data_IF_127214875407
#
_entry.id   IF_127214875407
#
_cell.length_a   1.000
_cell.length_b   1.000
_cell.length_c   1.000
_cell.angle_alpha   90.00
_cell.angle_beta   90.00
_cell.angle_gamma   90.00
#
_symmetry.space_group_name_H-M   'P 1'
#
loop_
_entity.id
_entity.type
_entity.pdbx_description
1 polymer ?
#
# COMPACT_ATOMS: atom_id res chain seq x y z
N UNK A 1 30.55 -9.31 0.53
CA UNK A 1 29.10 -8.54 0.77
C UNK A 1 29.01 -7.32 1.83
N UNK A 2 28.98 -6.40 0.76
CA UNK A 2 28.36 -4.64 1.52
C UNK A 2 27.29 -5.37 2.62
N UNK A 3 27.80 -4.51 4.64
CA UNK A 3 26.73 -4.80 5.52
C UNK A 3 25.22 -3.87 4.72
N UNK A 4 25.08 -3.00 3.56
CA UNK A 4 24.09 -2.54 3.22
C UNK A 4 23.02 -3.31 2.57
N UNK A 5 23.36 -4.50 1.80
CA UNK A 5 22.65 -5.28 1.10
C UNK A 5 21.75 -5.82 1.57
N UNK A 6 21.89 -6.39 3.12
CA UNK A 6 20.83 -7.18 4.35
C UNK A 6 20.13 -6.13 4.55
N UNK A 7 20.37 -5.06 5.40
CA UNK A 7 19.31 -4.06 5.57
C UNK A 7 17.94 -3.87 4.36
N UNK A 8 17.97 -4.28 3.28
CA UNK A 8 17.13 -3.59 2.65
C UNK A 8 16.59 -5.00 2.42
N UNK A 9 17.07 -6.49 2.60
CA UNK A 9 16.18 -7.66 2.21
C UNK A 9 15.28 -7.35 3.50
N UNK A 10 15.66 -6.82 4.89
CA UNK A 10 14.65 -6.86 5.53
C UNK A 10 13.87 -5.73 5.85
N UNK A 11 14.06 -4.73 5.99
CA UNK A 11 12.62 -3.60 5.11
C UNK A 11 11.81 -4.05 4.27
N UNK A 12 11.94 -5.05 3.36
CA UNK A 12 10.60 -5.32 2.56
C UNK A 12 10.27 -6.25 3.38
N UNK A 13 10.87 -7.25 4.09
CA UNK A 13 9.43 -8.07 4.63
C UNK A 13 8.52 -7.05 6.14
N UNK A 14 9.57 -6.03 6.23
CA UNK A 14 8.65 -5.41 7.28
C UNK A 14 8.26 -4.77 6.96
N UNK A 15 8.25 -3.95 5.66
CA UNK A 15 7.51 -2.96 4.86
C UNK A 15 6.17 -3.72 4.69
N UNK A 16 6.35 -4.89 3.94
CA UNK A 16 5.51 -5.79 3.55
C UNK A 16 4.34 -6.52 4.55
N UNK A 17 4.83 -6.71 5.47
CA UNK A 17 4.30 -7.02 6.89
C UNK A 17 3.45 -5.84 6.99
N UNK A 18 3.81 -4.70 7.08
CA UNK A 18 2.88 -3.45 7.25
C UNK A 18 1.59 -3.50 6.79
N UNK A 19 1.89 -3.58 5.48
CA UNK A 19 0.76 -3.37 3.97
C UNK A 19 0.07 -4.51 4.49
N UNK A 20 0.77 -5.49 4.73
CA UNK A 20 -0.71 -6.78 5.10
C UNK A 20 -1.13 -6.18 5.98
N UNK A 21 -0.59 -5.76 7.49
CA UNK A 21 -1.68 -5.93 8.76
C UNK A 21 -2.38 -4.41 8.59
N UNK A 22 -2.48 -3.49 7.82
CA UNK A 22 -2.96 -2.54 7.72
C UNK A 22 -3.92 -2.31 6.62
N UNK A 23 -3.50 -3.42 5.32
CA UNK A 23 -4.64 -4.22 4.18
C UNK A 23 -6.09 -4.70 5.16
N UNK A 24 -5.45 -5.97 5.86
CA UNK A 24 -6.34 -6.34 6.57
C UNK A 24 -7.42 -5.58 7.39
N UNK A 25 -7.03 -4.69 7.60
CA UNK A 25 -7.52 -3.52 8.51
C UNK A 25 -8.50 -3.24 7.89
N UNK A 26 -8.05 -2.42 6.40
CA UNK A 26 -9.11 -1.59 5.73
C UNK A 26 -9.80 -2.55 5.20
N UNK A 27 -9.54 -4.19 5.06
CA UNK A 27 -10.61 -4.74 4.45
C UNK A 27 -11.99 -4.77 5.57
N UNK A 28 -12.17 -4.23 6.50
CA UNK A 28 -13.25 -4.67 7.92
C UNK A 28 -14.08 -3.57 7.12
N UNK A 29 -13.67 -2.28 6.58
CA UNK A 29 -14.41 -1.57 6.79
C UNK A 29 -14.82 -1.08 5.19
N UNK A 30 -14.26 -1.68 3.90
CA UNK A 30 -14.34 -2.07 2.36
C UNK A 30 -15.23 -2.62 1.59
N UNK A 31 -16.05 -2.04 0.73
CA UNK A 31 -17.41 -2.70 0.92
C UNK A 31 -17.08 -3.06 -1.31
N UNK A 32 -16.47 -4.03 -1.54
CA UNK A 32 -16.24 -4.48 -3.32
C UNK A 32 -17.62 -4.15 -4.23
N UNK A 33 -18.52 -3.09 -4.11
CA UNK A 33 -19.40 -3.31 -4.82
C UNK A 33 -19.30 -1.88 -5.61
N UNK A 34 -20.04 -2.11 -7.16
CA UNK A 34 -20.04 -0.73 -7.71
C UNK A 34 -21.49 -0.32 -8.00
N UNK A 35 -22.45 -0.58 -6.80
CA UNK A 35 -23.91 -0.31 -7.14
C UNK A 35 -23.53 1.40 -6.57
N UNK A 36 -24.73 2.39 -7.56
CA UNK A 36 -24.51 3.37 -7.00
C UNK A 36 -25.72 4.15 -5.88
N UNK A 37 -25.25 4.67 -4.87
CA UNK A 37 -25.35 5.21 -3.46
C UNK A 37 -25.07 6.39 -3.82
N UNK A 38 -26.17 7.70 -2.99
CA UNK A 38 -26.06 8.79 -2.55
C UNK A 38 -25.25 8.99 -1.59
N UNK A 39 -23.81 9.93 -1.33
CA UNK A 39 -23.36 9.94 -0.22
C UNK A 39 -24.22 10.83 0.96
N UNK A 40 -23.73 10.74 2.07
CA UNK A 40 -24.62 11.23 3.00
C UNK A 40 -23.51 11.35 3.76
N UNK A 41 -22.21 10.45 4.04
CA UNK A 41 -21.40 10.32 4.77
C UNK A 41 -20.53 12.13 5.84
N UNK A 42 -20.10 12.16 6.47
CA UNK A 42 -19.34 13.22 6.99
C UNK A 42 -18.48 14.25 6.33
N UNK A 43 -17.88 14.03 4.72
CA UNK A 43 -17.67 14.34 4.03
C UNK A 43 -18.72 15.31 2.84
N UNK A 44 -18.81 16.79 3.53
CA UNK A 44 -19.93 17.74 3.13
C UNK A 44 -19.46 17.89 1.93
N UNK A 45 -18.61 18.15 1.00
CA UNK A 45 -18.15 18.58 -0.37
C UNK A 45 -18.78 17.56 -1.21
N UNK A 46 -18.94 16.47 -0.80
CA UNK A 46 -19.78 15.20 -1.69
C UNK A 46 -21.05 14.73 -0.91
N UNK A 47 -21.64 15.78 -0.09
CA UNK A 47 -22.74 14.75 -0.01
C UNK A 47 -23.47 14.88 -1.20
N UNK A 48 -25.09 14.18 -1.59
CA UNK A 48 -26.30 14.06 -2.46
C UNK A 48 -25.78 14.19 -3.69
N UNK A 49 -23.85 13.45 -3.78
CA UNK A 49 -23.36 13.14 -5.14
C UNK A 49 -23.47 11.28 -5.28
N UNK A 50 -24.03 11.49 -6.27
CA UNK A 50 -24.10 9.66 -6.45
C UNK A 50 -22.70 9.08 -6.70
N UNK A 51 -22.71 7.69 -6.21
CA UNK A 51 -21.15 7.27 -6.22
C UNK A 51 -21.18 5.52 -6.31
N UNK A 52 -20.49 5.51 -6.45
CA UNK A 52 -19.93 2.99 -6.00
C UNK A 52 -20.16 3.05 -4.61
N UNK A 53 -20.74 2.40 -4.14
CA UNK A 53 -20.78 2.02 -2.80
C UNK A 53 -19.42 1.63 -2.46
N UNK A 54 -18.07 1.29 -3.28
CA UNK A 54 -17.13 1.05 -3.01
C UNK A 54 -16.17 2.21 -2.80
N UNK A 55 -16.70 3.45 -3.24
CA UNK A 55 -15.85 5.08 -2.85
C UNK A 55 -16.45 5.75 -2.11
N UNK A 56 -17.95 4.99 -1.85
CA UNK A 56 -18.83 5.48 -0.59
C UNK A 56 -17.93 5.39 0.83
N UNK A 57 -17.56 3.83 0.66
CA UNK A 57 -17.16 3.44 2.02
C UNK A 57 -15.86 3.32 1.99
N UNK A 58 -15.08 3.92 0.84
CA UNK A 58 -13.34 4.26 1.08
C UNK A 58 -13.33 5.98 1.82
N UNK A 59 -14.56 7.03 1.19
CA UNK A 59 -15.11 8.67 2.17
C UNK A 59 -14.90 7.86 3.47
N UNK A 60 -16.04 6.93 3.93
CA UNK A 60 -16.54 6.31 5.57
C UNK A 60 -15.05 5.90 6.25
N UNK A 61 -14.14 5.09 5.36
CA UNK A 61 -13.02 4.53 5.98
C UNK A 61 -11.88 5.89 6.37
N UNK A 62 -12.14 7.29 5.37
CA UNK A 62 -11.73 7.97 5.71
C UNK A 62 -11.42 9.06 6.89
N UNK A 63 -13.14 9.27 6.67
CA UNK A 63 -13.67 10.32 7.58
C UNK A 63 -14.37 10.04 8.97
N UNK A 64 -14.95 8.75 8.85
CA UNK A 64 -15.65 8.10 10.15
C UNK A 64 -15.09 7.39 11.18
N UNK A 65 -14.34 6.21 10.34
CA UNK A 65 -13.69 5.39 11.12
C UNK A 65 -12.41 6.12 11.89
N UNK A 66 -12.19 6.01 13.23
CA UNK A 66 -11.05 6.36 13.87
C UNK A 66 -9.72 6.17 13.08
N UNK A 67 -9.03 6.87 13.27
CA UNK A 67 -7.30 6.73 12.65
C UNK A 67 -7.37 5.83 11.37
N UNK A 68 -8.82 5.98 10.45
CA UNK A 68 -9.23 4.98 9.15
C UNK A 68 -8.08 5.62 7.90
N UNK A 69 -8.79 7.07 8.13
CA UNK A 69 -7.65 8.16 7.09
C UNK A 69 -5.91 7.80 7.49
N UNK A 70 -5.69 7.35 8.32
CA UNK A 70 -3.89 7.26 8.74
C UNK A 70 -3.57 5.78 8.42
N UNK A 71 -4.31 5.28 8.95
CA UNK A 71 -4.35 3.68 8.35
C UNK A 71 -3.67 3.87 6.72
N UNK A 72 -4.77 3.81 5.86
CA UNK A 72 -4.67 4.18 4.44
C UNK A 72 -3.64 4.67 3.72
N UNK A 73 -3.04 5.80 4.37
CA UNK A 73 -1.92 6.56 4.20
C UNK A 73 -0.63 5.51 4.74
N UNK A 74 -0.90 5.16 5.65
CA UNK A 74 0.16 4.40 5.99
C UNK A 74 0.18 2.81 5.08
N UNK A 75 -0.91 2.60 4.69
CA UNK A 75 -0.71 1.11 3.49
C UNK A 75 0.02 1.32 2.29
N UNK A 76 -0.66 3.00 1.75
CA UNK A 76 -0.07 3.35 0.84
C UNK A 76 1.17 3.65 0.84
N UNK A 77 1.55 4.71 1.86
CA UNK A 77 3.23 4.96 2.09
C UNK A 77 4.09 3.66 2.13
N UNK A 78 3.67 2.27 3.17
CA UNK A 78 4.74 1.58 2.82
C UNK A 78 4.48 0.94 2.26
N UNK A 79 3.37 0.73 0.77
CA UNK A 79 3.25 0.34 -0.17
C UNK A 79 4.22 0.93 -1.38
N UNK A 80 4.49 2.06 -1.21
CA UNK A 80 5.58 2.93 -1.89
C UNK A 80 6.74 2.80 -1.60
N UNK A 81 7.60 2.43 -0.30
CA UNK A 81 8.33 2.73 0.19
C UNK A 81 9.28 0.70 0.04
N UNK A 82 7.82 -0.07 -0.27
CA UNK A 82 8.15 -1.61 -0.64
C UNK A 82 8.50 -1.38 -2.07
N UNK A 83 8.10 -1.07 -2.76
CA UNK A 83 8.55 -0.84 -4.52
C UNK A 83 9.95 -0.06 -4.50
N UNK A 84 9.96 0.76 -4.14
CA UNK A 84 11.34 1.75 -3.96
C UNK A 84 12.41 0.82 -3.24
N UNK A 85 12.29 -0.07 -2.34
CA UNK A 85 13.04 -1.10 -2.19
C UNK A 85 13.50 -2.00 -2.89
N UNK A 86 12.74 -2.68 -3.22
CA UNK A 86 12.88 -3.57 -4.21
C UNK A 86 13.26 -3.20 -5.68
N UNK A 87 13.17 -2.06 -5.88
CA UNK A 87 13.67 -1.35 -7.28
C UNK A 87 15.28 -1.03 -7.01
N UNK A 88 15.47 -0.55 -5.85
CA UNK A 88 16.91 -0.60 -5.19
C UNK A 88 17.58 -1.59 -5.00
N UNK A 89 17.17 -2.77 -4.81
CA UNK A 89 18.09 -3.89 -4.59
C UNK A 89 18.25 -4.28 -6.44
N UNK A 90 17.26 -4.04 -7.13
CA UNK A 90 17.49 -4.27 -8.71
C UNK A 90 18.43 -3.60 -8.80
N UNK A 91 18.81 -2.59 -8.67
CA UNK A 91 20.25 -1.76 -8.99
C UNK A 91 21.22 -2.44 -8.53
N UNK A 92 21.36 -3.10 -7.50
CA UNK A 92 22.34 -3.87 -6.65
C UNK A 92 23.08 -5.31 -7.25
N UNK A 93 21.81 -5.83 -8.37
CA UNK A 93 21.87 -6.91 -9.01
C UNK A 93 23.18 -7.07 -10.06
N UNK A 94 24.29 -8.02 -10.01
CA UNK A 94 25.58 -7.69 -10.50
C UNK A 94 25.38 -8.59 -11.96
N UNK A 95 24.23 -9.48 -11.87
CA UNK A 95 24.07 -10.58 -12.70
C UNK A 95 22.68 -10.66 -12.88
N UNK A 96 22.06 -10.62 -14.56
CA UNK A 96 20.68 -11.01 -14.79
C UNK A 96 19.91 -12.30 -14.35
N UNK A 97 20.42 -13.29 -14.04
CA UNK A 97 20.05 -14.38 -13.15
C UNK A 97 19.74 -14.07 -11.57
N UNK A 98 20.47 -13.16 -11.31
CA UNK A 98 20.22 -12.40 -9.78
C UNK A 98 18.68 -11.40 -9.78
N UNK A 99 19.05 -10.75 -11.30
CA UNK A 99 18.12 -9.55 -11.27
C UNK A 99 16.72 -9.95 -11.46
N UNK A 100 16.47 -11.70 -11.88
CA UNK A 100 15.07 -12.00 -12.17
C UNK A 100 14.02 -12.15 -11.29
N UNK A 101 14.32 -12.68 -10.46
CA UNK A 101 13.66 -12.62 -9.51
C UNK A 101 13.47 -11.30 -8.61
N UNK A 102 13.96 -10.72 -8.76
CA UNK A 102 13.46 -9.24 -7.93
C UNK A 102 12.90 -8.32 -8.89
N UNK A 103 13.26 -8.45 -10.40
CA UNK A 103 12.38 -8.14 -11.69
C UNK A 103 10.75 -8.02 -10.76
N UNK A 104 10.93 -9.97 -10.74
CA UNK A 104 9.48 -10.25 -10.51
C UNK A 104 8.88 -9.65 -9.69
N UNK A 105 9.34 -9.82 -8.97
CA UNK A 105 9.11 -9.11 -7.41
C UNK A 105 8.05 -8.07 -7.62
N UNK A 106 8.97 -6.84 -8.41
CA UNK A 106 8.78 -5.56 -8.91
C UNK A 106 7.39 -5.75 -10.15
N UNK A 107 7.43 -6.58 -10.56
CA UNK A 107 6.31 -6.52 -11.18
C UNK A 107 5.02 -7.16 -10.54
N UNK A 108 5.26 -7.89 -9.87
CA UNK A 108 4.09 -8.45 -9.19
C UNK A 108 3.34 -7.83 -7.76
N UNK A 109 4.64 -6.51 -7.42
CA UNK A 109 4.32 -5.59 -6.67
C UNK A 109 3.27 -4.63 -6.86
N UNK A 110 3.98 -4.26 -8.38
CA UNK A 110 3.45 -3.00 -9.24
C UNK A 110 1.84 -3.03 -9.64
N UNK A 111 1.70 -4.37 -10.03
CA UNK A 111 0.76 -4.95 -10.45
C UNK A 111 -0.70 -5.17 -9.85
N UNK A 112 0.05 -5.62 -7.65
CA UNK A 112 -0.52 -5.15 -6.43
C UNK A 112 -1.12 -3.89 -6.20
N UNK A 113 0.34 -2.99 -6.36
CA UNK A 113 -0.37 -1.53 -6.39
C UNK A 113 -1.50 -1.04 -7.22
N UNK A 114 -1.30 -1.41 -8.10
CA UNK A 114 -2.39 -0.59 -9.87
C UNK A 114 -3.87 -1.72 -9.01
N UNK A 115 -3.85 -2.84 -8.77
CA UNK A 115 -5.21 -3.65 -8.44
C UNK A 115 -5.15 -2.89 -7.26
N UNK A 116 -4.71 -2.41 -5.97
CA UNK A 116 -5.50 -1.93 -5.22
C UNK A 116 -5.87 -0.66 -5.15
N UNK A 117 -5.15 0.60 -6.32
CA UNK A 117 -5.55 1.26 -6.28
C UNK A 117 -7.34 1.75 -7.37
N UNK A 118 -7.03 0.72 -8.01
CA UNK A 118 -8.12 0.87 -8.71
C UNK A 118 -9.59 0.42 -8.00
N UNK A 119 -9.72 -0.38 -6.62
CA UNK A 119 -10.56 -0.27 -6.14
C UNK A 119 -11.06 0.89 -5.40
N UNK A 120 -10.41 1.99 -5.51
CA UNK A 120 -10.52 3.48 -5.06
C UNK A 120 -12.19 3.94 -5.89
N UNK A 121 -12.70 3.22 -6.97
CA UNK A 121 -13.32 3.75 -7.73
C UNK A 121 -13.45 5.43 -7.55
N UNK A 122 -12.37 5.88 -7.64
CA UNK A 122 -12.49 7.62 -8.29
C UNK A 122 -12.58 7.63 -9.55
N UNK A 123 -12.80 9.12 -10.22
CA UNK A 123 -12.34 9.31 -11.23
C UNK A 123 -11.66 8.73 -12.32
N UNK A 124 -10.13 8.75 -11.47
CA UNK A 124 -9.25 7.56 -12.23
C UNK A 124 -8.67 6.21 -11.35
N UNK A 125 -8.88 5.82 -10.99
CA UNK A 125 -9.10 4.36 -10.70
C UNK A 125 -10.36 3.86 -11.87
N UNK A 126 -11.43 4.44 -11.69
CA UNK A 126 -12.54 3.73 -12.49
C UNK A 126 -12.34 3.55 -14.31
N UNK A 127 -11.36 4.72 -14.91
CA UNK A 127 -10.59 4.74 -15.89
C UNK A 127 -9.62 3.30 -15.85
N UNK A 128 -8.61 2.74 -14.76
CA UNK A 128 -8.27 2.08 -14.77
C UNK A 128 -8.78 0.56 -14.58
N UNK A 129 -9.74 0.56 -13.64
CA UNK A 129 -10.69 -0.48 -13.82
C UNK A 129 -11.74 -0.93 -15.30
N UNK A 130 -11.84 -0.30 -15.84
CA UNK A 130 -12.53 -0.24 -17.19
C UNK A 130 -14.09 -0.81 -16.66
N UNK A 131 -14.46 -1.73 -17.63
CA UNK A 131 -15.69 -2.59 -17.43
C UNK A 131 -15.99 -3.52 -16.41
N UNK A 132 -14.65 -4.07 -15.63
CA UNK A 132 -14.46 -5.19 -14.82
C UNK A 132 -15.50 -5.08 -13.55
N UNK A 133 -15.86 -5.89 -13.12
CA UNK A 133 -16.56 -5.70 -11.58
C UNK A 133 -15.30 -5.06 -10.57
N UNK A 134 -15.83 -4.97 -9.67
CA UNK A 134 -14.55 -3.92 -8.09
C UNK A 134 -14.49 -5.55 -7.62
N UNK A 135 -15.45 -6.60 -7.80
CA UNK A 135 -15.30 -8.33 -6.85
C UNK A 135 -13.67 -8.86 -7.42
N UNK A 136 -14.14 -8.56 -8.89
CA UNK A 136 -12.76 -8.96 -9.46
C UNK A 136 -11.76 -8.43 -9.31
N UNK A 137 -11.46 -7.09 -9.29
CA UNK A 137 -10.13 -6.79 -9.05
C UNK A 137 -9.61 -6.46 -7.72
N UNK A 138 -10.89 -7.05 -6.44
CA UNK A 138 -10.65 -6.88 -5.31
C UNK A 138 -10.18 -8.61 -4.87
N UNK A 139 -10.59 -9.64 -5.77
CA UNK A 139 -10.21 -10.88 -5.59
C UNK A 139 -8.98 -10.87 -6.31
N UNK A 140 -8.38 -10.21 -7.40
CA UNK A 140 -7.17 -9.73 -7.82
C UNK A 140 -6.19 -9.14 -6.65
N UNK A 141 -6.27 -8.51 -6.29
CA UNK A 141 -5.33 -7.55 -5.28
C UNK A 141 -5.07 -8.49 -4.49
N UNK A 142 -6.12 -9.58 -3.85
CA UNK A 142 -5.78 -10.00 -2.21
C UNK A 142 -4.67 -11.68 -2.82
N UNK A 143 -5.48 -11.93 -3.94
CA UNK A 143 -4.28 -12.79 -4.74
C UNK A 143 -3.04 -12.37 -4.89
N UNK A 144 -3.45 -11.10 -5.59
CA UNK A 144 -1.69 -10.59 -6.09
C UNK A 144 -0.48 -10.34 -4.73
N UNK A 145 -1.14 -9.87 -3.58
CA UNK A 145 -0.53 -9.83 -2.33
C UNK A 145 -0.39 -11.07 -1.22
N UNK A 146 -1.42 -12.15 -1.78
CA UNK A 146 -0.63 -13.33 -1.30
C UNK A 146 0.71 -13.92 -2.12
N UNK A 147 0.67 -13.91 -3.36
CA UNK A 147 1.68 -14.50 -4.60
C UNK A 147 2.70 -13.48 -4.02
N UNK A 148 2.88 -12.26 -3.77
CA UNK A 148 3.76 -11.26 -3.45
C UNK A 148 5.01 -11.97 -2.16
N UNK A 149 3.61 -12.04 -1.13
CA UNK A 149 4.21 -12.42 0.19
C UNK A 149 4.88 -13.53 0.40
N UNK A 150 4.16 -14.50 -0.80
CA UNK A 150 5.01 -15.95 -1.24
C UNK A 150 6.13 -15.74 -1.62
N UNK A 151 6.39 -15.24 -3.14
CA UNK A 151 7.66 -14.83 -3.09
C UNK A 151 8.52 -14.08 -2.46
N UNK A 152 8.49 -13.23 -1.39
CA UNK A 152 8.88 -12.70 -0.45
C UNK A 152 9.43 -13.40 0.06
N UNK A 153 8.72 -14.01 1.07
CA UNK A 153 9.09 -15.36 1.61
C UNK A 153 10.07 -16.20 0.85
N UNK A 154 10.11 -16.75 -0.12
CA UNK A 154 10.68 -17.60 -0.36
C UNK A 154 12.32 -16.88 -1.19
N UNK A 155 12.24 -15.57 -1.10
CA UNK A 155 13.25 -15.05 -1.80
C UNK A 155 14.12 -14.69 -0.19
N UNK A 156 13.75 -14.32 0.74
CA UNK A 156 14.36 -14.22 2.06
C UNK A 156 14.58 -15.88 2.92
N UNK A 157 14.27 -16.81 2.51
CA UNK A 157 14.70 -18.40 2.75
C UNK A 157 15.86 -18.10 2.02
N UNK A 158 15.80 -18.09 1.43
CA UNK A 158 17.09 -18.32 -0.28
C UNK A 158 18.37 -17.05 0.46
N UNK A 159 18.10 -15.99 0.73
CA UNK A 159 19.36 -14.97 1.39
C UNK A 159 19.90 -15.34 2.60
N UNK A 160 19.06 -16.26 3.37
CA UNK A 160 19.67 -17.41 4.28
C UNK A 160 20.34 -16.70 5.46
N UNK A 161 19.47 -16.07 6.44
CA UNK A 161 20.23 -14.87 7.46
C UNK A 161 19.77 -15.56 9.23
N UNK A 162 20.83 -16.11 9.49
CA UNK A 162 21.66 -15.95 11.07
C UNK A 162 20.88 -15.05 11.64
N UNK A 163 20.22 -15.20 12.93
CA UNK A 163 19.96 -13.87 14.14
C UNK A 163 20.11 -12.24 14.18
N UNK A 164 19.57 -11.65 14.21
CA UNK A 164 19.22 -10.22 13.90
C UNK A 164 19.51 -8.80 14.53
N UNK A 165 20.23 -8.28 13.75
CA UNK A 165 20.46 -6.29 14.49
C UNK A 165 18.88 -5.35 13.97
N UNK A 166 17.72 -6.17 13.99
CA UNK A 166 16.54 -5.56 12.93
C UNK A 166 15.65 -4.36 13.68
N UNK A 167 16.58 -4.10 15.83
CA UNK A 167 15.62 -3.20 16.27
C UNK A 167 15.85 -1.47 15.69
N UNK A 168 17.22 -1.43 15.57
CA UNK A 168 17.83 0.22 15.32
C UNK A 168 17.19 0.58 14.01
N UNK A 169 17.27 -0.74 13.18
CA UNK A 169 16.20 -0.35 11.51
C UNK A 169 14.94 -0.50 11.29
N UNK A 170 14.21 -1.09 12.04
CA UNK A 170 12.87 -0.85 12.84
C UNK A 170 12.54 0.12 13.03
N UNK A 171 13.42 1.04 13.96
CA UNK A 171 12.72 2.68 14.57
C UNK A 171 13.01 3.34 13.54
N UNK A 172 14.16 3.33 12.54
CA UNK A 172 14.64 4.31 11.38
C UNK A 172 13.00 4.03 9.89
N UNK A 173 13.15 3.52 9.71
CA UNK A 173 11.85 2.92 8.80
C UNK A 173 10.58 3.46 9.55
N UNK A 174 10.22 2.99 11.13
CA UNK A 174 8.96 3.62 11.35
C UNK A 174 9.20 5.54 11.62
N UNK A 175 10.08 5.45 11.93
CA UNK A 175 11.05 7.03 11.79
C UNK A 175 10.47 7.98 10.44
N UNK A 176 11.05 7.23 9.63
CA UNK A 176 10.46 7.87 7.76
C UNK A 176 9.28 7.84 7.66
N UNK A 177 8.40 6.66 8.22
CA UNK A 177 7.26 6.42 7.91
C UNK A 177 6.34 7.52 8.54
N UNK A 178 6.67 7.41 10.10
CA UNK A 178 6.29 8.77 10.68
C UNK A 178 6.63 9.72 10.13
N UNK A 179 7.43 10.48 9.28
CA UNK A 179 8.08 11.71 8.76
C UNK A 179 7.07 11.80 7.57
N UNK A 180 7.13 10.87 6.48
CA UNK A 180 6.79 10.90 5.14
C UNK A 180 4.99 10.94 5.83
N UNK A 181 4.18 10.28 6.73
CA UNK A 181 3.07 10.87 7.40
C UNK A 181 2.77 12.67 7.82
N UNK A 182 3.84 12.82 8.77
CA UNK A 182 4.11 13.78 9.32
C UNK A 182 3.93 15.27 8.13
N UNK A 183 4.83 15.02 6.59
CA UNK A 183 4.74 15.97 5.95
C UNK A 183 3.52 16.58 5.56
N UNK A 184 2.53 15.69 5.05
CA UNK A 184 1.08 16.20 4.86
C UNK A 184 0.35 16.52 5.43
N UNK A 185 0.61 16.27 7.00
CA UNK A 185 -0.40 16.55 8.07
C UNK A 185 0.09 18.29 8.47
N UNK A 186 1.41 18.93 7.95
CA UNK A 186 1.85 20.59 8.16
C UNK A 186 1.50 21.17 7.66
N UNK A 187 1.31 20.74 6.18
CA UNK A 187 0.56 21.14 5.09
C UNK A 187 -0.98 21.70 5.37
N UNK A 188 -1.90 20.49 5.85
CA UNK A 188 -3.07 21.06 6.42
C UNK A 188 -3.07 22.03 8.19
N UNK A 189 -2.17 21.88 8.26
CA UNK A 189 -2.19 23.49 9.62
C UNK A 189 -1.54 24.00 9.51
N UNK A 190 -0.68 24.18 8.80
CA UNK A 190 -0.20 25.95 8.00
C UNK A 190 -0.95 26.60 6.68
N UNK A 191 -1.63 25.82 6.21
CA UNK A 191 -2.43 26.54 5.31
C UNK A 191 -4.21 25.98 6.04
N UNK A 192 -4.64 26.61 7.26
CA UNK A 192 -5.48 26.72 7.84
C UNK A 192 -6.60 27.60 6.81
N UNK A 193 -8.27 26.60 6.50
CA UNK A 193 -8.97 27.41 5.77
C UNK A 193 -9.03 28.79 6.20
N UNK A 194 -8.66 29.50 4.88
CA UNK A 194 -8.90 30.77 4.72
C UNK A 194 -10.41 31.48 5.00
N UNK A 195 -11.06 31.91 5.90
CA UNK A 195 -12.27 32.27 5.90
C UNK A 195 -12.58 33.02 4.88
#
# INVERSE_FOLDING_TARGET
MWPQQRLVGEMLVYCFVVVLLTGAFLTFFYTPSAEEVVYDGSYDLLKGIAMSTAYASVLDLSFDVRGGLFIRHLHQWSSVIFLVGVALRLTACRAFLQAVPVIALLVLGALNAVAGYALTDDLFAGRIRGEAPIAWWYGAHLLLAFVVAAALVVAWRRAGAQRPRALYFVVICLSLTLLAVLFPLNQIWLHGPSM
#
